data_IF_963236427434
#
_entry.id   IF_963236427434
#
_cell.length_a   1.000
_cell.length_b   1.000
_cell.length_c   1.000
_cell.angle_alpha   90.00
_cell.angle_beta   90.00
_cell.angle_gamma   90.00
#
_symmetry.space_group_name_H-M   'P 1'
#
loop_
_entity.id
_entity.type
_entity.pdbx_description
1 polymer ?
#
# COMPACT_ATOMS: atom_id res chain seq x y z
N UNK A 1 -13.43 9.83 1.22
CA UNK A 1 -12.55 10.87 0.55
C UNK A 1 -11.16 10.36 -0.27
N UNK A 2 -10.49 9.87 0.81
CA UNK A 2 -9.41 9.26 0.55
C UNK A 2 -9.02 7.93 0.01
N UNK A 3 -10.32 7.16 0.20
CA UNK A 3 -10.29 5.89 -0.44
C UNK A 3 -10.65 6.15 -2.01
N UNK A 4 -11.02 6.79 -2.93
CA UNK A 4 -11.53 7.52 -4.34
C UNK A 4 -9.96 8.13 -4.80
N UNK A 5 -9.50 8.91 -4.16
CA UNK A 5 -8.07 9.52 -4.24
C UNK A 5 -6.93 8.45 -4.37
N UNK A 6 -6.83 7.35 -3.79
CA UNK A 6 -5.84 6.40 -4.11
C UNK A 6 -6.19 5.35 -5.19
N UNK A 7 -7.55 5.03 -5.50
CA UNK A 7 -7.92 4.56 -6.48
C UNK A 7 -7.70 5.04 -7.99
N UNK A 8 -8.44 6.91 -8.06
CA UNK A 8 -7.79 7.66 -8.76
C UNK A 8 -6.67 7.69 -9.30
N UNK A 9 -5.36 7.74 -8.27
CA UNK A 9 -4.06 7.72 -8.35
C UNK A 9 -4.01 6.15 -9.03
N UNK A 10 -4.22 4.77 -8.52
CA UNK A 10 -3.66 3.79 -9.20
C UNK A 10 -4.07 3.85 -10.89
N UNK A 11 -5.65 3.70 -11.23
CA UNK A 11 -5.31 4.53 -11.88
C UNK A 11 -4.87 4.72 -12.97
N UNK A 12 -4.31 6.41 -12.72
CA UNK A 12 -3.50 7.12 -13.44
C UNK A 12 -2.20 6.00 -13.35
N UNK A 13 -1.34 5.59 -12.33
CA UNK A 13 -0.48 4.95 -12.87
C UNK A 13 -0.02 3.80 -13.38
N UNK A 14 -1.28 3.45 -13.86
CA UNK A 14 -2.35 2.40 -15.11
C UNK A 14 -1.72 3.22 -16.04
N UNK A 15 -2.71 4.18 -16.45
CA UNK A 15 -3.13 4.64 -17.86
C UNK A 15 -1.48 5.09 -18.59
N UNK A 16 -0.62 6.02 -17.27
CA UNK A 16 1.01 6.46 -17.85
C UNK A 16 1.59 4.68 -17.82
N UNK A 17 1.98 3.83 -17.09
CA UNK A 17 2.06 2.40 -17.97
C UNK A 17 1.55 2.05 -18.81
N UNK A 18 0.60 2.11 -19.48
CA UNK A 18 0.03 1.91 -20.64
C UNK A 18 0.17 2.50 -21.91
N UNK A 19 1.12 4.14 -21.85
CA UNK A 19 1.10 4.77 -22.65
C UNK A 19 2.14 4.57 -23.84
N UNK A 20 3.01 3.44 -23.35
CA UNK A 20 3.98 3.58 -24.48
C UNK A 20 5.25 4.01 -24.89
N UNK A 21 5.02 5.38 -24.23
CA UNK A 21 6.37 6.30 -24.54
C UNK A 21 7.18 6.06 -23.33
N UNK A 22 7.29 4.84 -22.29
CA UNK A 22 8.22 5.64 -21.28
C UNK A 22 8.83 3.99 -21.52
N UNK A 23 10.61 4.14 -21.24
CA UNK A 23 11.43 3.63 -20.96
C UNK A 23 11.46 2.01 -20.05
N UNK A 24 12.29 1.04 -20.34
CA UNK A 24 11.82 -0.04 -18.96
C UNK A 24 11.94 0.31 -17.50
N UNK A 25 12.94 0.93 -17.89
CA UNK A 25 13.30 1.82 -16.19
C UNK A 25 12.17 2.21 -15.35
N UNK A 26 11.61 3.26 -16.29
CA UNK A 26 10.25 4.70 -15.59
C UNK A 26 9.31 3.46 -15.51
N UNK A 27 8.91 2.32 -16.70
CA UNK A 27 7.97 1.30 -16.74
C UNK A 27 8.34 0.46 -15.15
N UNK A 28 9.04 -0.05 -15.00
CA UNK A 28 9.43 -0.50 -13.24
C UNK A 28 9.53 0.11 -12.09
N UNK A 29 10.05 1.26 -11.87
CA UNK A 29 9.67 2.13 -11.58
C UNK A 29 7.92 2.83 -11.24
N UNK A 30 7.42 2.43 -11.91
CA UNK A 30 6.00 3.18 -11.74
C UNK A 30 5.38 1.78 -11.33
N UNK A 31 5.60 0.51 -12.15
CA UNK A 31 5.38 -0.94 -11.14
C UNK A 31 5.65 -0.81 -9.20
N UNK A 32 6.84 -0.28 -8.83
CA UNK A 32 7.52 -0.73 -7.71
C UNK A 32 6.12 0.46 -7.12
N UNK A 33 6.05 1.73 -7.76
CA UNK A 33 5.29 2.55 -6.95
C UNK A 33 3.71 2.41 -6.80
N UNK A 34 2.88 1.28 -7.42
CA UNK A 34 2.03 0.91 -7.77
C UNK A 34 1.72 -0.19 -5.96
N UNK A 35 2.69 -1.38 -6.07
CA UNK A 35 2.72 -2.08 -5.02
C UNK A 35 3.33 -0.98 -3.43
N UNK A 36 3.80 -0.13 -3.84
CA UNK A 36 3.91 0.40 -2.84
C UNK A 36 2.97 1.32 -2.07
N UNK A 37 1.75 2.07 -3.38
CA UNK A 37 0.68 2.74 -2.81
C UNK A 37 -0.44 1.57 -2.49
N UNK A 38 -0.40 0.34 -2.74
CA UNK A 38 -1.89 -0.81 -2.65
C UNK A 38 -0.94 -0.91 -0.74
N UNK A 39 0.58 -1.07 -0.84
CA UNK A 39 0.98 -1.68 0.62
C UNK A 39 0.04 -0.87 1.57
N UNK A 40 0.31 0.72 1.05
CA UNK A 40 -0.18 1.97 2.55
C UNK A 40 -1.95 1.73 2.77
N UNK A 41 -2.22 1.71 1.46
CA UNK A 41 -3.67 1.53 1.45
C UNK A 41 -4.36 0.65 2.12
N UNK A 42 -3.38 -0.73 2.30
CA UNK A 42 -3.65 -1.76 2.99
C UNK A 42 -3.40 -1.49 4.66
N UNK A 43 -2.29 -1.00 4.87
CA UNK A 43 -1.94 -0.33 5.93
C UNK A 43 -2.77 0.59 6.70
N UNK A 44 -3.57 1.40 5.98
CA UNK A 44 -4.26 2.13 6.45
C UNK A 44 -6.24 1.54 7.16
N UNK A 45 -6.34 0.04 6.50
CA UNK A 45 -7.07 -0.49 6.58
C UNK A 45 -7.07 -1.39 7.73
N UNK A 46 -5.94 -1.80 7.75
CA UNK A 46 -5.50 -2.98 9.26
C UNK A 46 -4.76 -2.14 10.24
N UNK A 47 -4.64 -0.68 10.04
CA UNK A 47 -3.40 -0.25 11.04
C UNK A 47 -3.97 -0.33 12.83
N UNK A 48 -5.39 -0.88 13.06
CA UNK A 48 -6.08 -0.80 14.20
C UNK A 48 -5.36 -2.48 14.97
N UNK A 49 -4.70 -2.94 14.06
CA UNK A 49 -4.70 -4.63 14.24
C UNK A 49 -2.77 -4.67 14.42
N UNK A 50 -1.85 -3.36 13.87
CA UNK A 50 -0.69 -3.33 14.14
C UNK A 50 -0.19 -3.02 15.55
N UNK A 51 0.81 -3.22 15.98
CA UNK A 51 1.68 -3.03 16.81
C UNK A 51 2.22 -1.36 16.56
N UNK A 52 2.37 -0.81 18.07
CA UNK A 52 2.65 0.70 17.76
C UNK A 52 4.30 0.88 17.53
N UNK A 53 4.95 0.16 18.04
CA UNK A 53 6.39 -0.09 16.75
C UNK A 53 6.07 -0.16 14.99
N UNK A 54 5.50 -1.24 15.01
CA UNK A 54 5.60 -1.16 13.59
C UNK A 54 4.16 -0.16 12.91
N UNK A 55 3.67 0.49 13.69
CA UNK A 55 3.12 1.59 12.72
C UNK A 55 4.11 3.17 13.00
N UNK A 56 4.94 3.01 13.73
CA UNK A 56 5.71 4.49 13.80
C UNK A 56 7.09 3.70 12.32
N UNK A 57 7.46 2.69 12.01
CA UNK A 57 8.34 2.69 11.14
C UNK A 57 7.69 2.30 10.03
N UNK A 58 6.62 2.51 9.67
CA UNK A 58 5.64 2.52 8.48
C UNK A 58 5.11 3.70 8.08
N UNK A 59 5.13 4.56 9.18
CA UNK A 59 4.95 6.16 8.80
C UNK A 59 6.36 6.18 8.42
N UNK A 60 7.53 5.70 8.61
CA UNK A 60 8.80 6.25 8.23
C UNK A 60 8.76 5.59 6.87
N UNK A 61 8.47 4.38 6.19
CA UNK A 61 8.31 3.98 4.88
C UNK A 61 7.34 4.97 4.35
N UNK A 62 6.56 4.94 4.46
CA UNK A 62 5.60 6.08 4.02
C UNK A 62 6.01 7.48 3.25
N UNK A 63 7.00 7.89 3.86
CA UNK A 63 7.71 9.78 3.91
C UNK A 63 8.68 8.57 2.56
N UNK A 64 9.40 7.71 2.97
CA UNK A 64 10.12 7.48 1.54
C UNK A 64 9.09 7.16 0.32
N UNK A 65 7.92 6.40 0.77
CA UNK A 65 6.98 6.59 -0.42
C UNK A 65 6.55 7.82 -1.57
N UNK A 66 6.27 8.80 -0.69
CA UNK A 66 6.04 9.92 -0.84
C UNK A 66 7.31 10.69 -1.89
N UNK A 67 8.54 10.07 -0.94
CA UNK A 67 9.79 11.13 -2.08
C UNK A 67 10.12 10.08 -3.50
N UNK A 68 9.62 8.34 -3.19
CA UNK A 68 9.95 8.21 -4.51
C UNK A 68 8.60 8.82 -5.51
N UNK A 69 7.47 9.01 -5.20
CA UNK A 69 6.51 9.29 -5.76
C UNK A 69 6.74 10.52 -6.86
N UNK A 70 7.61 11.72 -5.85
CA UNK A 70 7.73 12.73 -6.28
C UNK A 70 8.64 12.65 -7.45
N UNK A 71 9.83 11.68 -7.14
CA UNK A 71 11.14 11.40 -8.08
C UNK A 71 10.80 10.66 -9.55
N UNK A 72 9.38 9.26 -9.42
CA UNK A 72 8.89 9.14 -10.51
C UNK A 72 8.27 10.03 -11.90
N UNK A 73 7.36 10.93 -11.27
CA UNK A 73 6.80 11.81 -11.63
C UNK A 73 8.01 13.16 -12.20
N UNK A 74 8.45 13.77 -11.78
CA UNK A 74 9.29 14.76 -12.04
C UNK A 74 10.05 14.23 -13.14
N UNK A 75 9.96 12.72 -13.74
CA UNK A 75 10.73 12.34 -14.81
C UNK A 75 9.35 12.06 -16.12
N UNK A 76 8.25 11.99 -15.17
CA UNK A 76 7.08 12.14 -16.49
C UNK A 76 6.59 13.06 -17.13
N UNK A 77 6.44 13.05 -18.72
CA UNK A 77 5.69 14.07 -19.58
C UNK A 77 4.75 14.86 -19.56
N UNK A 78 5.02 15.98 -19.32
CA UNK A 78 3.69 17.14 -19.33
C UNK A 78 2.68 16.59 -19.56
N UNK A 79 2.12 15.60 -20.45
CA UNK A 79 0.87 15.31 -21.42
C UNK A 79 0.44 14.14 -20.22
N UNK A 80 1.06 13.70 -19.32
CA UNK A 80 0.44 12.64 -18.13
C UNK A 80 0.71 13.59 -16.85
N UNK A 81 0.93 14.98 -17.23
CA UNK A 81 1.04 15.52 -15.52
C UNK A 81 -0.30 16.37 -15.25
N UNK A 82 -1.31 15.68 -15.53
CA UNK A 82 -2.62 16.34 -14.89
C UNK A 82 -3.05 15.80 -13.39
N UNK A 83 -1.50 16.49 -12.49
CA UNK A 83 -1.05 15.66 -11.71
C UNK A 83 -1.75 16.02 -9.85
N UNK A 84 -2.98 16.91 -10.10
CA UNK A 84 -3.24 17.61 -9.10
C UNK A 84 -4.27 16.28 -8.29
N UNK A 85 -4.50 14.92 -9.00
CA UNK A 85 -5.14 14.16 -8.14
C UNK A 85 -3.84 12.88 -7.55
N UNK A 86 -2.86 12.97 -8.16
CA UNK A 86 -1.96 11.97 -7.88
C UNK A 86 -1.07 12.74 -6.51
N UNK A 87 -0.94 13.74 -6.69
CA UNK A 87 -0.15 14.77 -5.29
C UNK A 87 -1.22 14.45 -4.20
N UNK A 88 -2.52 15.08 -4.64
CA UNK A 88 -3.56 15.17 -3.37
C UNK A 88 -3.80 13.48 -2.96
N UNK A 89 -3.61 12.35 -3.50
CA UNK A 89 -3.81 11.37 -3.20
C UNK A 89 -2.55 10.83 -2.46
N UNK A 90 -1.93 11.02 -2.85
CA UNK A 90 -0.54 10.45 -1.84
C UNK A 90 -0.51 11.68 -0.52
N UNK A 91 -0.56 12.92 -0.58
CA UNK A 91 -1.05 13.62 0.50
C UNK A 91 -2.02 12.80 1.87
N UNK A 92 -3.03 12.45 0.85
CA UNK A 92 -3.84 12.31 1.58
C UNK A 92 -4.15 10.77 2.30
N UNK A 93 -2.93 9.84 1.47
CA UNK A 93 -2.67 8.29 2.40
C UNK A 93 -1.10 8.56 3.32
N UNK A 94 -0.78 9.79 2.95
CA UNK A 94 0.64 10.42 4.14
C UNK A 94 -0.19 11.03 5.57
N UNK A 95 -1.07 11.69 5.49
CA UNK A 95 -1.82 12.51 6.24
C UNK A 95 -2.51 11.37 7.25
N UNK A 96 -3.27 9.99 6.08
CA UNK A 96 -3.74 8.86 7.02
C UNK A 96 -2.83 8.42 7.73
N UNK A 97 -1.76 8.19 7.48
CA UNK A 97 -0.82 7.07 8.30
C UNK A 97 -0.11 7.57 9.63
N UNK A 98 -0.13 9.17 9.42
CA UNK A 98 0.08 10.04 10.46
C UNK A 98 -1.14 9.94 11.52
N UNK A 99 -1.94 10.47 10.86
CA UNK A 99 -3.16 11.08 11.67
C UNK A 99 -3.53 9.56 12.70
N UNK A 100 -3.26 8.03 12.10
CA UNK A 100 -3.68 6.95 12.78
C UNK A 100 -2.49 6.72 13.41
N UNK A 101 -1.02 7.06 13.82
CA UNK A 101 0.02 6.97 14.84
C UNK A 101 -0.79 8.15 16.32
N UNK A 102 -1.70 8.50 16.36
CA UNK A 102 -2.54 9.44 17.23
C UNK A 102 -4.03 8.68 17.78
N UNK A 103 -4.37 7.17 16.92
CA UNK A 103 -5.99 7.01 17.32
C UNK A 103 -5.78 5.43 17.28
N UNK A 104 -5.68 5.18 18.51
CA UNK A 104 -5.65 3.69 18.77
C UNK A 104 -7.07 3.74 19.37
N UNK A 105 -8.26 3.37 18.26
CA UNK A 105 -9.39 2.57 18.05
C UNK A 105 -9.58 1.90 18.73
N UNK A 106 -10.65 1.61 19.57
CA UNK A 106 -11.23 0.40 20.61
C UNK A 106 -12.07 -0.14 19.48
N UNK A 107 -11.70 -0.39 18.27
CA UNK A 107 -12.41 -0.55 16.71
C UNK A 107 -13.13 -1.68 16.95
N UNK A 108 -14.42 -2.52 16.98
CA UNK A 108 -15.10 -3.66 17.01
C UNK A 108 -15.36 -3.63 15.87
N UNK A 109 -14.81 -4.47 14.80
CA UNK A 109 -14.98 -4.67 13.54
C UNK A 109 -16.01 -5.29 13.31
N UNK A 110 -16.99 -5.13 12.71
CA UNK A 110 -18.56 -5.85 12.27
C UNK A 110 -18.18 -6.40 11.17
N UNK A 111 -19.05 -7.30 10.93
CA UNK A 111 -18.86 -8.14 9.84
C UNK A 111 -18.82 -8.23 8.10
N UNK A 112 -19.18 -6.77 8.10
CA UNK A 112 -18.97 -5.74 6.62
C UNK A 112 -17.39 -5.49 6.82
N UNK A 113 -17.30 -4.79 7.66
CA UNK A 113 -15.85 -4.07 8.27
C UNK A 113 -14.59 -5.64 7.75
N UNK A 114 -14.93 -6.27 8.39
CA UNK A 114 -14.38 -8.14 8.44
C UNK A 114 -14.13 -7.94 7.01
N UNK A 115 -15.35 -8.36 5.97
CA UNK A 115 -15.35 -8.80 4.92
C UNK A 115 -14.64 -7.88 3.80
N UNK A 116 -14.70 -6.87 4.37
CA UNK A 116 -14.01 -5.82 3.42
C UNK A 116 -12.34 -5.72 3.58
N UNK A 117 -12.10 -5.96 5.20
CA UNK A 117 -10.34 -5.95 5.57
C UNK A 117 -9.74 -7.36 5.38
N UNK A 118 -10.83 -8.59 5.08
CA UNK A 118 -10.50 -9.75 4.34
C UNK A 118 -10.24 -9.96 2.92
N UNK A 119 -10.77 -9.09 1.89
CA UNK A 119 -10.61 -8.85 0.84
C UNK A 119 -9.73 -8.19 0.43
N UNK A 120 -9.86 -7.12 1.19
CA UNK A 120 -8.31 -6.32 0.82
C UNK A 120 -7.01 -7.13 1.44
N UNK A 121 -6.75 -7.98 2.38
CA UNK A 121 -5.88 -8.77 2.67
C UNK A 121 -5.67 -10.11 1.54
N UNK A 122 -6.36 -10.56 1.08
CA UNK A 122 -6.21 -11.79 0.09
C UNK A 122 -5.81 -11.14 -1.31
N UNK A 123 -6.35 -10.06 -1.95
CA UNK A 123 -6.24 -9.60 -2.64
C UNK A 123 -4.46 -8.83 -2.64
N UNK A 124 -4.34 -8.09 -2.18
CA UNK A 124 -2.96 -7.47 -1.82
C UNK A 124 -2.33 -8.20 -0.96
N UNK A 125 -2.47 -9.03 -0.33
CA UNK A 125 -1.41 -10.47 -0.20
C UNK A 125 -1.13 -11.33 -1.31
N UNK A 126 -1.71 -11.58 -1.95
CA UNK A 126 -1.46 -12.63 -3.04
C UNK A 126 -0.74 -11.50 -4.07
N UNK A 127 -1.11 -10.38 -4.46
CA UNK A 127 -0.22 -9.47 -5.38
C UNK A 127 1.36 -9.03 -4.62
N UNK A 128 1.36 -8.90 -3.58
CA UNK A 128 2.31 -8.74 -2.93
C UNK A 128 3.41 -9.52 -2.66
N UNK A 129 2.78 -10.73 -2.69
CA UNK A 129 4.10 -11.95 -2.57
C UNK A 129 4.43 -12.03 -4.20
N UNK A 130 3.38 -12.01 -5.09
CA UNK A 130 3.35 -12.74 -6.53
C UNK A 130 4.63 -11.50 -7.42
N UNK A 131 4.01 -10.20 -6.46
CA UNK A 131 4.81 -9.21 -6.95
C UNK A 131 6.82 -9.02 -6.28
N UNK A 132 6.28 -9.18 -5.27
CA UNK A 132 7.72 -8.84 -4.42
C UNK A 132 8.58 -9.83 -4.33
N UNK A 133 8.31 -11.67 -4.62
CA UNK A 133 9.24 -12.48 -5.12
C UNK A 133 9.89 -12.04 -6.57
N UNK A 134 9.09 -11.43 -7.45
CA UNK A 134 10.15 -11.15 -8.85
C UNK A 134 10.64 -9.67 -8.97
N UNK A 135 9.74 -8.75 -7.77
CA UNK A 135 10.38 -7.06 -8.31
C UNK A 135 11.23 -7.06 -6.82
N UNK A 136 12.50 -7.48 -6.93
CA UNK A 136 13.63 -7.41 -6.27
C UNK A 136 13.85 -5.77 -6.27
N UNK A 137 13.07 -4.63 -5.71
CA UNK A 137 13.62 -3.07 -5.86
C UNK A 137 15.17 -3.11 -5.62
N UNK A 138 16.17 -3.33 -5.91
CA UNK A 138 17.11 -2.95 -5.71
C UNK A 138 17.52 -2.18 -4.61
N UNK A 139 16.68 -1.08 -4.82
CA UNK A 139 16.22 0.19 -3.92
C UNK A 139 16.37 -0.02 -2.29
N UNK A 140 15.31 -1.00 -2.05
CA UNK A 140 14.23 -1.40 -0.58
C UNK A 140 15.83 -1.93 0.35
N UNK A 141 15.96 -1.44 1.19
CA UNK A 141 17.10 -1.75 2.25
C UNK A 141 16.45 -3.08 2.95
N UNK A 142 17.19 -4.02 3.84
CA UNK A 142 16.92 -5.17 4.68
C UNK A 142 15.68 -4.73 5.93
N UNK A 143 16.02 -3.62 6.50
CA UNK A 143 14.94 -2.93 7.08
C UNK A 143 13.68 -2.34 6.54
N UNK A 144 13.43 -2.08 5.38
CA UNK A 144 12.49 -1.98 4.74
C UNK A 144 11.50 -3.09 4.62
N UNK A 145 12.48 -3.60 3.99
CA UNK A 145 12.07 -5.58 4.02
C UNK A 145 11.23 -6.03 5.23
N UNK A 146 12.01 -5.94 5.91
CA UNK A 146 11.89 -6.31 7.47
C UNK A 146 10.42 -6.14 8.54
N UNK A 147 10.63 -4.83 8.06
CA UNK A 147 9.34 -4.11 8.72
C UNK A 147 7.85 -4.46 7.40
N UNK A 148 8.27 -4.85 6.56
CA UNK A 148 6.60 -4.82 6.02
C UNK A 148 6.36 -6.72 6.24
N UNK A 149 7.63 -7.42 6.25
CA UNK A 149 7.43 -8.49 6.39
C UNK A 149 6.52 -8.58 8.15
N UNK A 150 6.96 -7.94 8.47
CA UNK A 150 6.51 -7.77 10.49
C UNK A 150 5.01 -7.50 10.08
N UNK A 151 4.63 -5.88 9.41
CA UNK A 151 3.34 -5.67 9.19
C UNK A 151 2.47 -7.03 8.65
N UNK A 152 3.18 -7.94 7.77
CA UNK A 152 2.39 -9.01 7.24
C UNK A 152 1.76 -10.26 8.83
N UNK A 153 3.18 -10.12 9.38
CA UNK A 153 2.51 -11.13 10.44
C UNK A 153 1.83 -11.27 11.30
N UNK A 154 1.72 -9.94 11.57
CA UNK A 154 0.83 -8.68 12.48
C UNK A 154 -0.68 -9.02 11.81
N UNK A 155 -0.82 -9.07 10.94
CA UNK A 155 -2.35 -9.04 9.93
C UNK A 155 -2.59 -10.59 10.19
N UNK A 156 -1.89 -11.27 9.61
CA UNK A 156 -1.68 -12.84 9.64
C UNK A 156 -2.33 -13.23 10.73
N UNK A 157 -1.61 -13.24 11.89
CA UNK A 157 -1.75 -13.16 13.15
C UNK A 157 -3.19 -13.10 13.66
N UNK A 158 -3.38 -11.85 12.92
CA UNK A 158 -4.51 -11.06 13.74
C UNK A 158 -5.74 -11.89 12.97
N UNK A 159 -5.92 -12.17 11.86
CA UNK A 159 -6.51 -13.09 10.86
C UNK A 159 -6.81 -14.71 11.18
N UNK A 160 -5.97 -14.86 11.54
CA UNK A 160 -5.92 -16.57 12.19
C UNK A 160 -7.08 -16.57 13.87
N UNK A 161 -6.19 -15.48 14.80
CA UNK A 161 -6.98 -15.08 16.14
C UNK A 161 -8.62 -15.50 16.06
N UNK A 162 -8.93 -14.48 15.53
CA UNK A 162 -10.35 -14.36 14.93
C UNK A 162 -11.21 -15.73 14.47
N UNK A 163 -10.59 -16.68 14.23
CA UNK A 163 -11.13 -17.65 13.06
C UNK A 163 -11.17 -17.86 11.73
N UNK A 164 -10.40 -16.40 11.12
CA UNK A 164 -10.87 -15.90 10.06
C UNK A 164 -10.02 -16.63 8.33
N UNK A 165 -8.56 -17.10 8.94
CA UNK A 165 -7.75 -17.68 8.25
C UNK A 165 -8.35 -19.02 7.41
N UNK A 166 -8.98 -20.00 8.74
CA UNK A 166 -9.62 -20.87 7.85
C UNK A 166 -11.00 -21.25 6.46
N UNK A 167 -11.30 -19.82 6.58
CA UNK A 167 -12.20 -19.87 5.62
C UNK A 167 -11.43 -19.14 4.22
N UNK A 168 -10.50 -18.59 4.50
CA UNK A 168 -9.16 -18.17 3.37
C UNK A 168 -9.30 -19.36 2.94
N UNK A 169 -8.80 -20.27 3.23
CA UNK A 169 -8.04 -21.55 2.33
C UNK A 169 -8.89 -22.29 2.33
N UNK A 170 -10.31 -22.44 2.77
CA UNK A 170 -11.49 -23.48 1.95
C UNK A 170 -12.06 -22.80 1.22
N UNK A 171 -12.11 -21.46 0.45
CA UNK A 171 -12.51 -20.83 -0.60
C UNK A 171 -11.71 -21.58 -1.78
N UNK A 172 -10.56 -22.40 -2.00
CA UNK A 172 -9.90 -23.02 -2.65
C UNK A 172 -10.45 -23.57 -4.06
#
# INVERSE_FOLDING_TARGET
>A
MAQNDIEDMLDQLRRIKSGGNLNSVKIDQIVILEVEIRFLRTFIKCNHVVSPDSLVKITKIAQLIMEKVHSVFDGIPDEYKNNHNLERGVLTLLESVQGNTNLRYNYELNDSDMSEYMDCLDKNLRMMFLQWGSLSDPSWTNEEILVRNQFFKETENHSKENGIFEILMSQR
#
